data_IF_912402231165
#
_entry.id   IF_912402231165
#
_cell.length_a   1.000
_cell.length_b   1.000
_cell.length_c   1.000
_cell.angle_alpha   90.00
_cell.angle_beta   90.00
_cell.angle_gamma   90.00
#
_symmetry.space_group_name_H-M   'P 1'
#
loop_
_entity.id
_entity.type
_entity.pdbx_description
1 polymer ?
#
# COMPACT_ATOMS: atom_id res chain seq x y z
N UNK A 1 -3.04 12.85 25.46
CA UNK A 1 -4.41 12.15 24.40
C UNK A 1 -5.09 11.94 25.76
N UNK A 2 -6.06 12.02 26.22
CA UNK A 2 -7.20 11.01 27.30
C UNK A 2 -7.71 10.33 26.72
N UNK A 3 -8.50 10.12 25.35
CA UNK A 3 -9.24 9.46 25.01
C UNK A 3 -8.44 9.44 23.34
N UNK A 4 -8.05 8.45 22.88
CA UNK A 4 -7.91 7.95 21.44
C UNK A 4 -8.49 6.72 21.12
N UNK A 5 -9.32 6.72 20.24
CA UNK A 5 -10.07 6.03 19.50
C UNK A 5 -9.52 4.33 19.39
N UNK A 6 -7.95 4.44 18.15
CA UNK A 6 -7.11 3.65 18.31
C UNK A 6 -7.15 2.68 19.46
N UNK A 7 -6.62 3.38 20.42
CA UNK A 7 -5.57 2.92 21.68
C UNK A 7 -7.21 2.40 23.08
N UNK A 8 -7.84 3.20 22.53
CA UNK A 8 -9.60 2.82 23.65
C UNK A 8 -10.03 1.26 22.56
N UNK A 9 -9.87 1.04 21.26
CA UNK A 9 -9.89 0.26 20.52
C UNK A 9 -9.09 -1.05 21.00
N UNK A 10 -7.66 -1.25 21.00
CA UNK A 10 -6.82 -2.09 21.39
C UNK A 10 -7.05 -2.76 22.66
N UNK A 11 -7.39 -1.29 23.58
CA UNK A 11 -7.52 -2.10 24.89
C UNK A 11 -9.12 -2.48 24.98
N UNK A 12 -10.37 -2.50 24.32
CA UNK A 12 -11.01 -3.20 24.38
C UNK A 12 -11.13 -4.52 23.75
N UNK A 13 -10.08 -4.62 22.68
CA UNK A 13 -9.84 -5.92 21.90
C UNK A 13 -8.98 -6.81 23.06
N UNK A 14 -8.47 -6.28 24.17
CA UNK A 14 -7.38 -6.88 25.15
C UNK A 14 -5.96 -6.79 24.57
N UNK A 15 -5.64 -6.29 23.60
CA UNK A 15 -4.34 -6.30 22.71
C UNK A 15 -3.31 -5.10 23.79
N UNK A 16 -3.21 -5.77 24.96
CA UNK A 16 -2.20 -4.93 25.91
C UNK A 16 -0.71 -4.54 25.82
N UNK A 17 0.00 -5.46 24.88
CA UNK A 17 1.64 -6.10 24.76
C UNK A 17 1.98 -6.75 25.89
N UNK A 18 1.28 -7.69 26.33
CA UNK A 18 1.71 -8.45 27.96
C UNK A 18 2.89 -9.60 26.93
N UNK A 19 3.58 -9.99 27.94
CA UNK A 19 4.58 -11.00 27.79
C UNK A 19 3.87 -12.20 27.00
N UNK A 20 2.95 -12.92 27.68
CA UNK A 20 2.44 -14.17 27.09
C UNK A 20 1.34 -13.55 25.64
N UNK A 21 1.20 -11.98 24.83
CA UNK A 21 0.55 -11.77 23.75
C UNK A 21 1.10 -12.15 22.66
N UNK A 22 0.90 -13.34 21.66
CA UNK A 22 1.14 -13.78 20.55
C UNK A 22 1.47 -12.78 19.46
N UNK A 23 0.66 -11.45 19.91
CA UNK A 23 0.71 -10.47 18.74
C UNK A 23 0.36 -9.65 19.46
N UNK A 24 2.00 -8.26 18.64
CA UNK A 24 2.27 -7.00 19.70
C UNK A 24 1.63 -5.83 18.48
N UNK A 25 1.24 -5.13 19.26
CA UNK A 25 0.77 -3.51 18.54
C UNK A 25 2.15 -2.55 18.56
N UNK A 26 2.40 -1.62 17.78
CA UNK A 26 2.87 -0.74 18.26
C UNK A 26 2.43 0.52 17.68
N UNK A 27 1.67 1.69 18.30
CA UNK A 27 0.99 2.15 17.69
C UNK A 27 2.07 3.63 17.40
N UNK A 28 2.17 4.33 16.48
CA UNK A 28 2.61 5.67 16.15
C UNK A 28 2.26 6.97 15.50
N UNK A 29 1.54 7.47 16.04
CA UNK A 29 0.29 8.83 15.74
C UNK A 29 1.51 9.34 15.42
N UNK A 30 2.61 9.60 14.85
CA UNK A 30 3.34 11.05 14.20
C UNK A 30 4.12 10.36 13.14
N UNK A 31 4.69 11.27 12.23
CA UNK A 31 5.23 11.31 11.11
C UNK A 31 6.87 10.43 11.92
N UNK A 32 7.61 9.71 10.88
CA UNK A 32 8.66 8.96 11.78
C UNK A 32 9.83 9.86 11.35
N UNK A 33 10.29 10.82 11.78
CA UNK A 33 11.08 12.15 11.55
C UNK A 33 12.37 11.00 12.27
N UNK A 34 12.37 10.23 12.66
CA UNK A 34 13.46 9.55 13.69
C UNK A 34 13.55 9.80 15.00
N UNK A 35 12.43 11.04 15.51
CA UNK A 35 12.72 11.55 16.57
C UNK A 35 10.80 11.20 17.32
N UNK A 36 10.27 10.26 16.82
CA UNK A 36 8.96 10.00 17.08
C UNK A 36 8.91 9.19 19.02
N UNK A 37 10.23 9.34 19.95
CA UNK A 37 10.25 8.67 20.99
C UNK A 37 9.35 7.54 21.29
N UNK A 38 9.05 6.33 20.23
CA UNK A 38 8.68 4.95 20.61
C UNK A 38 9.77 4.12 19.37
N UNK A 39 9.57 4.51 18.25
CA UNK A 39 10.96 3.54 17.45
C UNK A 39 12.44 4.28 17.18
N UNK A 40 12.49 5.56 16.74
CA UNK A 40 13.18 6.67 16.07
C UNK A 40 14.21 5.87 15.38
N UNK A 41 13.47 5.94 14.14
CA UNK A 41 13.97 5.56 12.98
C UNK A 41 13.00 6.18 12.03
N UNK A 42 13.81 6.76 10.94
CA UNK A 42 12.62 7.32 10.16
C UNK A 42 12.12 6.24 9.15
N UNK A 43 11.17 6.77 8.37
CA UNK A 43 10.01 5.88 7.69
C UNK A 43 10.93 4.75 6.76
N UNK A 44 11.76 5.23 5.92
CA UNK A 44 12.42 4.45 4.52
C UNK A 44 13.21 3.69 5.66
N UNK A 45 13.88 3.48 6.87
CA UNK A 45 14.71 2.50 7.26
C UNK A 45 13.88 1.40 8.71
N UNK A 46 12.40 2.12 8.09
CA UNK A 46 11.44 1.05 9.10
C UNK A 46 10.72 0.17 7.96
N UNK A 47 10.72 0.55 7.16
CA UNK A 47 10.65 0.12 5.57
C UNK A 47 11.05 -0.99 5.28
N UNK A 48 12.18 -0.87 5.25
CA UNK A 48 13.17 -2.23 4.94
C UNK A 48 12.62 -3.21 5.47
N UNK A 49 12.61 -3.15 7.01
CA UNK A 49 12.60 -3.82 8.07
C UNK A 49 11.10 -5.01 7.80
N UNK A 50 10.30 -4.42 7.40
CA UNK A 50 8.60 -4.75 6.60
C UNK A 50 8.41 -6.34 6.22
N UNK A 51 7.77 -6.79 6.76
CA UNK A 51 7.51 -8.23 5.29
C UNK A 51 6.64 -8.04 4.85
N UNK A 52 5.22 -7.40 5.15
CA UNK A 52 4.16 -6.92 4.72
C UNK A 52 3.55 -5.55 5.38
N UNK A 53 3.08 -4.77 3.95
CA UNK A 53 2.49 -3.23 3.99
C UNK A 53 0.90 -3.54 4.21
N UNK A 54 0.26 -2.48 4.62
CA UNK A 54 -1.40 -2.68 4.33
C UNK A 54 -1.40 -1.03 4.54
N UNK A 55 -2.57 -0.90 3.60
CA UNK A 55 -2.65 0.59 3.05
C UNK A 55 -3.91 0.77 2.62
N UNK A 56 -5.27 0.36 3.16
CA UNK A 56 -6.81 0.46 2.89
C UNK A 56 -7.55 2.08 2.80
N UNK A 57 -6.95 2.09 1.62
CA UNK A 57 -7.12 3.79 1.17
C UNK A 57 -8.47 3.60 0.66
N UNK A 58 -9.45 4.45 1.52
CA UNK A 58 -10.77 4.99 0.99
C UNK A 58 -10.71 5.52 -0.39
N UNK A 59 -10.02 6.74 -0.27
CA UNK A 59 -9.34 7.85 -1.84
C UNK A 59 -7.99 8.30 -2.07
N UNK A 60 -7.54 7.81 -2.95
CA UNK A 60 -5.98 8.20 -3.48
C UNK A 60 -5.77 8.43 -4.55
N UNK A 61 -5.84 9.63 -5.33
CA UNK A 61 -5.62 9.86 -6.55
C UNK A 61 -4.32 8.96 -6.91
N UNK A 62 -3.27 8.61 -6.48
CA UNK A 62 -2.74 7.75 -7.06
C UNK A 62 -2.44 6.66 -5.85
N UNK A 63 -1.40 7.01 -4.77
CA UNK A 63 -1.13 6.07 -3.78
C UNK A 63 0.66 5.82 -3.77
N UNK A 64 1.60 6.73 -3.42
CA UNK A 64 2.42 6.65 -3.55
C UNK A 64 3.09 5.74 -2.74
N UNK A 65 2.27 5.76 -1.40
CA UNK A 65 2.65 4.81 0.20
C UNK A 65 3.09 3.29 -0.49
N UNK A 66 1.64 2.80 -0.82
CA UNK A 66 1.87 1.46 -2.07
C UNK A 66 3.27 1.60 -2.90
N UNK A 67 3.29 2.03 -3.51
CA UNK A 67 4.29 2.13 -4.30
C UNK A 67 5.79 2.56 -3.98
N UNK A 68 5.94 3.00 -2.79
CA UNK A 68 7.46 3.27 -2.21
C UNK A 68 7.54 2.18 -1.47
N UNK A 69 6.47 1.28 -0.85
CA UNK A 69 6.80 -0.15 -0.25
C UNK A 69 6.70 -1.09 -1.12
N UNK A 70 6.71 -1.58 -2.27
CA UNK A 70 7.00 -2.34 -3.70
C UNK A 70 8.25 -1.92 -4.07
N UNK A 71 8.72 -0.58 -3.80
CA UNK A 71 10.23 -0.56 -4.47
C UNK A 71 10.98 -0.57 -3.39
N UNK A 72 10.66 -0.49 -2.09
CA UNK A 72 11.38 -1.40 -1.29
C UNK A 72 11.63 -3.14 -1.16
N UNK A 73 10.91 -3.10 -1.97
CA UNK A 73 10.66 -4.69 -1.94
C UNK A 73 9.51 -5.45 -0.87
N UNK A 74 8.87 -4.77 -0.31
CA UNK A 74 7.93 -5.24 0.82
C UNK A 74 6.32 -5.22 0.01
N UNK A 75 6.05 -6.32 0.09
CA UNK A 75 4.39 -7.12 -0.60
C UNK A 75 3.50 -6.01 -0.01
N UNK A 76 2.54 -5.88 -0.57
CA UNK A 76 1.50 -4.44 -0.06
C UNK A 76 0.15 -4.65 -0.39
N UNK A 77 -0.82 -5.11 0.64
CA UNK A 77 -2.21 -4.57 0.46
C UNK A 77 -2.82 -3.38 0.24
N UNK A 78 -3.68 -2.65 -0.98
CA UNK A 78 -4.23 -1.54 -1.00
C UNK A 78 -5.53 -2.06 -1.73
N UNK A 79 -6.19 -1.03 -1.49
CA UNK A 79 -7.68 -0.75 -2.64
C UNK A 79 -7.61 -0.71 -4.15
N UNK A 80 -8.91 -1.00 -4.64
CA UNK A 80 -8.72 -0.06 -5.98
C UNK A 80 -9.60 1.77 -5.80
N UNK A 81 -9.52 1.94 -4.69
CA UNK A 81 -9.89 2.96 -4.83
C UNK A 81 -8.48 4.09 -4.33
N UNK A 82 -7.45 3.66 -4.68
CA UNK A 82 -6.22 4.32 -5.24
C UNK A 82 -5.84 4.17 -6.20
N UNK A 83 -5.71 5.12 -6.73
CA UNK A 83 -4.82 4.67 -8.41
C UNK A 83 -4.17 3.90 -8.76
N UNK A 84 -3.08 3.74 -8.07
CA UNK A 84 -2.22 2.55 -8.02
C UNK A 84 -2.60 1.37 -7.51
N UNK A 85 -3.43 0.89 -6.98
CA UNK A 85 -4.32 -0.13 -7.21
C UNK A 85 -4.93 -0.74 -8.37
N UNK A 86 -5.90 0.45 -8.81
CA UNK A 86 -6.72 0.47 -10.05
C UNK A 86 -5.30 0.06 -11.44
N UNK A 87 -4.24 1.01 -11.23
CA UNK A 87 -3.04 0.30 -12.41
C UNK A 87 -2.65 -0.62 -12.21
N UNK A 88 -2.53 -1.19 -10.98
CA UNK A 88 -2.00 -2.70 -10.64
C UNK A 88 -2.90 -3.86 -11.33
N UNK A 89 -4.46 -3.62 -10.92
CA UNK A 89 -5.39 -4.79 -11.38
C UNK A 89 -5.15 -4.46 -13.15
N UNK A 90 -4.70 -3.55 -13.83
CA UNK A 90 -4.29 -3.37 -15.28
C UNK A 90 -3.25 -4.02 -15.47
N UNK A 91 -2.49 -4.66 -14.69
CA UNK A 91 -1.17 -5.53 -15.00
C UNK A 91 -1.44 -6.76 -15.56
N UNK A 92 -0.99 -7.33 -16.73
CA UNK A 92 -1.27 -8.93 -16.42
C UNK A 92 -0.01 -9.41 -15.83
N UNK A 93 -0.77 -11.01 -15.07
CA UNK A 93 -0.28 -12.06 -14.36
C UNK A 93 -0.07 -10.75 -12.93
N UNK A 94 -1.07 -10.56 -12.34
CA UNK A 94 -1.59 -9.51 -10.86
C UNK A 94 -2.59 -10.24 -10.59
N UNK A 95 -2.37 -11.59 -9.72
CA UNK A 95 -3.17 -12.37 -9.37
C UNK A 95 -3.31 -12.09 -7.47
N UNK A 96 -2.80 -11.23 -6.70
CA UNK A 96 -2.92 -10.58 -5.37
C UNK A 96 -1.60 -11.02 -4.89
N UNK A 97 -1.72 -11.26 -3.12
CA UNK A 97 -0.22 -11.21 -2.88
C UNK A 97 0.78 -11.88 -3.43
N UNK A 98 0.20 -13.43 -4.03
CA UNK A 98 1.78 -14.25 -4.39
C UNK A 98 2.29 -13.24 -5.55
N UNK A 99 1.76 -12.48 -6.11
CA UNK A 99 2.26 -11.44 -7.34
C UNK A 99 2.81 -10.23 -6.71
N UNK A 100 2.90 -9.97 -5.22
CA UNK A 100 3.57 -8.75 -4.68
C UNK A 100 2.60 -8.02 -4.04
N UNK A 101 1.82 -7.79 -4.63
CA UNK A 101 0.65 -6.72 -4.35
C UNK A 101 -1.34 -7.29 -4.50
N UNK A 102 -1.93 -7.34 -3.03
CA UNK A 102 -2.91 -7.38 -3.38
C UNK A 102 -4.33 -6.05 -3.63
N UNK A 103 -4.95 -6.28 -4.26
CA UNK A 103 -5.74 -5.09 -4.32
C UNK A 103 -7.32 -5.54 -4.09
N UNK A 104 -7.63 -4.78 -2.62
CA UNK A 104 -9.07 -5.32 -2.37
C UNK A 104 -9.64 -4.25 -2.89
N UNK A 105 -10.86 -4.94 -3.46
CA UNK A 105 -11.94 -4.34 -4.17
C UNK A 105 -12.93 -3.63 -2.89
N UNK A 106 -12.82 -1.51 -2.56
CA UNK A 106 -13.69 -1.07 -1.69
C UNK A 106 -14.49 -0.63 -2.39
N UNK A 107 -15.79 -0.04 -1.35
CA UNK A 107 -16.98 0.93 -1.68
C UNK A 107 -17.30 1.11 -0.16
N UNK A 108 -18.16 2.48 -0.50
CA UNK A 108 -19.02 2.75 0.64
C UNK A 108 -19.67 1.51 1.85
N UNK A 109 -19.68 0.48 1.21
CA UNK A 109 -21.01 -0.59 1.78
C UNK A 109 -20.40 -2.22 1.86
N UNK A 110 -19.08 -1.80 1.87
CA UNK A 110 -18.03 -3.40 1.90
C UNK A 110 -17.04 -3.53 2.82
N UNK A 111 -17.18 -2.43 4.18
CA UNK A 111 -16.48 -2.77 4.89
C UNK A 111 -16.03 -3.89 5.76
N UNK A 112 -16.72 -4.28 6.23
CA UNK A 112 -16.33 -5.80 6.80
C UNK A 112 -15.74 -6.86 5.77
N UNK A 113 -16.37 -7.03 4.63
CA UNK A 113 -15.66 -7.83 3.22
C UNK A 113 -14.19 -7.22 2.95
N UNK A 114 -13.42 -5.92 3.24
CA UNK A 114 -12.06 -5.14 2.62
C UNK A 114 -11.58 -5.74 4.10
N UNK A 115 -11.97 -5.74 5.33
CA UNK A 115 -11.42 -6.06 7.10
C UNK A 115 -11.22 -7.54 6.51
N UNK A 116 -12.14 -8.21 6.17
CA UNK A 116 -11.98 -9.79 6.14
C UNK A 116 -11.18 -9.97 5.03
N UNK A 117 -10.88 -9.71 3.76
CA UNK A 117 -10.13 -9.31 2.81
C UNK A 117 -8.55 -9.11 3.61
N UNK A 118 -8.27 -8.37 3.91
CA UNK A 118 -7.21 -7.92 4.72
C UNK A 118 -6.70 -9.12 5.43
N UNK A 119 -7.49 -9.54 6.31
CA UNK A 119 -7.13 -10.71 7.28
C UNK A 119 -7.17 -12.00 7.07
N UNK A 120 -7.62 -12.05 6.02
CA UNK A 120 -7.26 -13.60 5.27
C UNK A 120 -6.25 -13.25 4.26
N UNK A 121 -5.64 -12.10 3.82
CA UNK A 121 -4.54 -12.14 3.08
C UNK A 121 -3.26 -11.93 4.04
N UNK A 122 -3.42 -11.61 5.35
CA UNK A 122 -2.24 -11.34 6.28
C UNK A 122 -1.77 -12.68 6.95
N UNK A 123 -3.21 -13.49 6.62
CA UNK A 123 -3.03 -15.14 7.60
C UNK A 123 -2.38 -15.72 6.44
N UNK A 124 -2.58 -15.42 4.75
CA UNK A 124 -2.32 -16.39 3.96
C UNK A 124 -1.12 -16.27 3.68
N UNK A 125 0.13 -14.96 4.12
CA UNK A 125 0.98 -14.45 3.94
C UNK A 125 2.00 -14.97 5.15
N UNK A 126 1.28 -14.97 6.60
CA UNK A 126 1.91 -16.07 7.61
C UNK A 126 2.24 -17.23 7.62
N UNK A 127 1.42 -17.91 6.54
CA UNK A 127 1.92 -19.70 6.15
C UNK A 127 3.28 -19.58 5.64
N UNK A 128 3.50 -18.54 4.28
CA UNK A 128 4.78 -18.52 3.81
C UNK A 128 5.63 -18.71 4.28
N UNK A 129 6.72 -19.92 3.45
CA UNK A 129 8.15 -20.34 3.95
C UNK A 129 8.92 -18.94 3.38
N UNK A 130 9.92 -18.82 4.28
CA UNK A 130 11.14 -17.57 3.79
C UNK A 130 11.52 -17.64 1.66
N UNK A 131 11.60 -18.67 1.32
CA UNK A 131 11.67 -18.75 0.36
C UNK A 131 10.41 -18.37 -1.05
N UNK A 132 9.16 -18.81 -0.22
CA UNK A 132 7.95 -18.10 -0.78
C UNK A 132 8.15 -16.52 -0.83
N UNK A 133 8.56 -16.05 0.25
CA UNK A 133 8.27 -14.36 1.22
C UNK A 133 9.30 -13.93 0.21
N UNK A 134 11.02 -14.54 0.11
CA UNK A 134 11.45 -13.93 -1.38
C UNK A 134 11.04 -13.73 -2.21
N UNK A 135 10.77 -14.97 -2.84
CA UNK A 135 10.27 -14.52 -4.89
C UNK A 135 8.80 -13.20 -4.37
N UNK A 136 8.03 -13.66 -3.24
CA UNK A 136 6.77 -13.06 -3.21
C UNK A 136 7.58 -10.84 -3.62
N UNK A 137 9.04 -10.83 -2.73
CA UNK A 137 9.51 -9.76 -2.64
C UNK A 137 9.60 -9.69 -3.87
N UNK A 138 10.31 -10.44 -4.69
CA UNK A 138 10.91 -10.05 -5.57
C UNK A 138 10.33 -9.56 -6.69
N UNK A 139 8.59 -9.80 -6.66
CA UNK A 139 7.65 -9.81 -7.81
C UNK A 139 7.08 -8.20 -7.57
N UNK A 140 7.33 -8.10 -6.35
CA UNK A 140 6.58 -6.92 -5.58
C UNK A 140 7.55 -5.71 -5.91
N UNK A 141 8.87 -5.85 -6.15
CA UNK A 141 9.58 -4.94 -6.94
C UNK A 141 9.34 -4.90 -8.42
N UNK A 142 9.02 -6.24 -8.90
CA UNK A 142 8.96 -5.86 -10.97
C UNK A 142 7.89 -5.42 -10.74
N UNK A 143 6.77 -5.06 -9.77
CA UNK A 143 5.97 -4.21 -10.18
C UNK A 143 6.39 -2.82 -10.16
N UNK A 144 7.00 -1.99 -9.20
CA UNK A 144 7.70 -1.16 -9.18
C UNK A 144 8.26 -0.53 -10.07
N UNK A 145 9.63 -1.71 -10.80
CA UNK A 145 9.93 -1.90 -11.81
C UNK A 145 9.09 -1.04 -13.33
N UNK A 146 7.47 -1.68 -13.35
CA UNK A 146 7.29 -0.82 -14.09
C UNK A 146 6.26 0.49 -14.12
N UNK A 147 6.43 0.55 -12.97
CA UNK A 147 6.06 1.88 -12.50
C UNK A 147 6.96 3.22 -12.62
N UNK A 148 8.00 2.78 -13.14
CA UNK A 148 9.39 3.45 -13.27
C UNK A 148 9.10 4.74 -14.48
N UNK A 149 9.15 6.04 -14.20
CA UNK A 149 8.88 6.82 -15.50
C UNK A 149 9.31 6.78 -16.53
N UNK A 150 10.26 5.68 -17.15
CA UNK A 150 10.41 5.53 -18.35
C UNK A 150 9.20 4.85 -19.37
N UNK A 151 8.41 4.29 -18.35
CA UNK A 151 7.12 3.77 -18.70
C UNK A 151 6.17 4.16 -18.67
N UNK A 152 5.87 5.14 -17.79
CA UNK A 152 5.25 6.44 -17.90
C UNK A 152 4.96 7.41 -18.77
N UNK A 153 6.14 7.67 -18.73
CA UNK A 153 6.20 8.89 -20.08
C UNK A 153 5.43 8.79 -21.09
N UNK A 154 5.54 7.75 -21.54
CA UNK A 154 4.55 7.54 -22.39
C UNK A 154 2.96 7.49 -22.95
N UNK A 155 2.40 7.85 -21.85
CA UNK A 155 0.93 8.40 -21.49
C UNK A 155 1.00 10.02 -21.55
N UNK A 156 2.03 10.63 -21.02
CA UNK A 156 2.21 11.77 -21.22
C UNK A 156 2.39 12.55 -22.72
N UNK A 157 3.46 12.04 -23.04
CA UNK A 157 3.29 12.41 -24.85
C UNK A 157 1.77 12.15 -25.43
N UNK A 158 1.31 10.65 -25.41
CA UNK A 158 -0.16 10.60 -25.83
C UNK A 158 -1.38 11.88 -25.54
N UNK A 159 -0.98 12.25 -24.22
CA UNK A 159 -1.66 13.80 -23.94
C UNK A 159 -1.78 14.39 -24.35
N UNK A 160 -0.53 14.90 -24.06
CA UNK A 160 0.30 16.26 -24.86
C UNK A 160 -0.42 16.64 -26.46
N UNK A 161 -0.32 15.35 -27.11
CA UNK A 161 0.05 15.29 -28.62
C UNK A 161 -2.05 15.14 -29.00
N UNK A 162 -2.80 14.95 -27.59
CA UNK A 162 -4.17 14.64 -27.97
C UNK A 162 -4.85 15.93 -27.75
N UNK A 163 -4.31 16.35 -27.15
CA UNK A 163 -4.58 18.02 -26.76
C UNK A 163 -4.47 18.88 -27.35
N UNK A 164 -5.57 19.67 -27.43
CA UNK A 164 -5.38 20.67 -28.27
C UNK A 164 -4.55 22.09 -27.83
N UNK A 165 -4.20 22.41 -28.11
CA UNK A 165 -3.03 23.34 -27.84
C UNK A 165 -3.94 24.97 -27.75
N UNK A 166 -3.66 25.64 -26.87
CA UNK A 166 -4.37 27.01 -26.84
C UNK A 166 -4.20 27.90 -27.99
N UNK A 167 -3.46 27.37 -28.90
CA UNK A 167 -3.49 27.78 -30.16
C UNK A 167 -4.02 27.31 -31.19
N UNK A 168 -4.76 26.35 -31.22
CA UNK A 168 -5.65 25.71 -31.62
C UNK A 168 -7.18 26.33 -31.72
N UNK A 169 -7.30 26.08 -30.32
CA UNK A 169 -8.57 26.55 -29.85
C UNK A 169 -8.78 27.96 -30.45
N UNK A 170 -7.83 28.89 -30.63
CA UNK A 170 -8.06 29.98 -31.27
C UNK A 170 -8.48 30.34 -32.37
N UNK A 171 -7.93 29.09 -33.17
CA UNK A 171 -8.26 28.92 -34.75
C UNK A 171 -9.96 28.45 -35.25
N UNK A 172 -10.87 28.18 -34.06
CA UNK A 172 -11.85 27.75 -34.10
C UNK A 172 -12.71 28.78 -33.43
N UNK A 173 -12.57 30.09 -34.05
CA UNK A 173 -13.81 31.13 -33.58
C UNK A 173 -14.11 31.83 -35.29
#
# INVERSE_FOLDING_TARGET
>A
MTHDQVLDMLKYLGMGNRPEDKVKVIFVPCYQDGKDGILNKHYYDLLLGEDLSVYPSYYEPWGYTPLESVAFHVPTITTDLAGFGLWVNSLKNQHGINDGVEVLHRSDYNYSEVADGIKDTIALFSTKTDAEIKEIRKRAAQVAEQALWKHFIQYYYCLLYTSPSPRDMRRSR
#
